data_IF_713176856272
#
_entry.id   IF_713176856272
#
_cell.length_a   1.000
_cell.length_b   1.000
_cell.length_c   1.000
_cell.angle_alpha   90.00
_cell.angle_beta   90.00
_cell.angle_gamma   90.00
#
_symmetry.space_group_name_H-M   'P 1'
#
loop_
_entity.id
_entity.type
_entity.pdbx_description
1 polymer ?
#
# COMPACT_ATOMS: atom_id res chain seq x y z
N UNK A 1 -5.07 18.55 -5.79
CA UNK A 1 -6.24 18.15 -4.46
C UNK A 1 -5.74 18.26 -3.28
N UNK A 2 -6.15 18.94 -2.31
CA UNK A 2 -5.99 18.65 -0.95
C UNK A 2 -6.86 17.70 -0.24
N UNK A 3 -6.01 16.60 0.37
CA UNK A 3 -6.05 15.64 0.67
C UNK A 3 -6.36 15.97 2.73
N UNK A 4 -7.61 15.77 2.64
CA UNK A 4 -8.25 16.11 4.10
C UNK A 4 -7.78 14.89 4.90
N UNK A 5 -6.92 14.69 5.56
CA UNK A 5 -6.90 13.85 6.31
C UNK A 5 -7.53 13.65 7.85
N UNK A 6 -8.67 12.88 8.12
CA UNK A 6 -9.10 12.76 9.49
C UNK A 6 -8.71 11.77 10.76
N UNK A 7 -8.28 11.60 11.01
CA UNK A 7 -7.84 10.42 12.24
C UNK A 7 -9.22 10.31 13.28
N UNK A 8 -9.18 9.54 12.94
CA UNK A 8 -10.66 9.44 14.19
C UNK A 8 -10.38 8.08 14.75
N UNK A 9 -10.14 8.46 16.39
CA UNK A 9 -9.83 7.65 17.79
C UNK A 9 -11.26 6.72 17.58
N UNK A 10 -11.18 5.36 17.20
CA UNK A 10 -12.03 4.44 17.35
C UNK A 10 -11.73 3.48 18.39
N UNK A 11 -12.50 3.72 19.66
CA UNK A 11 -13.20 2.96 21.14
C UNK A 11 -13.14 1.76 20.54
N UNK A 12 -12.52 0.98 19.95
CA UNK A 12 -12.55 -0.81 19.30
C UNK A 12 -12.45 -0.98 20.49
N UNK A 13 -12.98 -2.68 20.51
CA UNK A 13 -12.79 -3.83 21.20
C UNK A 13 -11.25 -4.23 20.89
N UNK A 14 -10.34 -4.51 22.04
CA UNK A 14 -8.98 -4.68 21.65
C UNK A 14 -8.71 -6.00 20.81
N UNK A 15 -9.19 -6.92 20.32
CA UNK A 15 -9.60 -8.03 19.18
C UNK A 15 -9.74 -7.09 17.93
N UNK A 16 -10.99 -6.43 17.70
CA UNK A 16 -10.64 -5.83 16.63
C UNK A 16 -9.69 -4.43 15.99
N UNK A 17 -9.21 -3.94 17.26
CA UNK A 17 -7.84 -3.63 16.89
C UNK A 17 -6.34 -4.27 16.45
N UNK A 18 -6.44 -5.25 17.03
CA UNK A 18 -5.54 -6.01 16.35
C UNK A 18 -6.02 -6.94 15.04
N UNK A 19 -6.72 -7.03 14.84
CA UNK A 19 -7.30 -7.40 13.38
C UNK A 19 -6.83 -5.91 12.57
N UNK A 20 -6.99 -5.17 13.00
CA UNK A 20 -6.87 -3.56 11.69
C UNK A 20 -5.55 -3.49 11.98
N UNK A 21 -4.38 -3.96 12.57
CA UNK A 21 -3.54 -3.39 12.62
C UNK A 21 -2.59 -4.48 11.81
N UNK A 22 -3.48 -6.00 11.83
CA UNK A 22 -2.81 -7.36 11.07
C UNK A 22 -3.05 -6.81 9.76
N UNK A 23 -4.08 -6.11 9.21
CA UNK A 23 -4.84 -5.84 7.99
C UNK A 23 -3.56 -4.47 7.36
N UNK A 24 -3.39 -3.68 8.00
CA UNK A 24 -2.96 -2.57 7.91
C UNK A 24 -1.10 -3.07 7.61
N UNK A 25 -0.62 -4.12 8.43
CA UNK A 25 0.67 -4.31 8.34
C UNK A 25 1.03 -4.95 7.45
N UNK A 26 -0.12 -6.15 7.02
CA UNK A 26 -0.11 -6.84 5.31
C UNK A 26 0.01 -5.63 4.84
N UNK A 27 -0.59 -4.82 4.42
CA UNK A 27 -1.10 -3.91 3.24
C UNK A 27 0.25 -2.54 3.30
N UNK A 28 0.88 -2.42 4.12
CA UNK A 28 1.96 -1.34 4.28
C UNK A 28 3.18 -2.52 3.97
N UNK A 29 3.08 -3.80 3.78
CA UNK A 29 4.13 -4.72 3.68
C UNK A 29 4.42 -5.26 1.82
N UNK A 30 2.85 -5.25 1.36
CA UNK A 30 2.76 -5.24 0.44
C UNK A 30 3.52 -4.03 -0.65
N UNK A 31 2.66 -2.82 -0.21
CA UNK A 31 3.01 -1.43 -0.96
C UNK A 31 4.89 -1.54 -0.99
N UNK A 32 5.26 -2.08 0.28
CA UNK A 32 7.28 -1.46 0.34
C UNK A 32 7.51 -2.44 -0.67
N UNK A 33 7.51 -4.06 -0.56
CA UNK A 33 7.60 -4.86 -1.74
C UNK A 33 7.65 -4.21 -2.87
N UNK A 34 6.69 -4.18 -3.21
CA UNK A 34 6.19 -3.95 -4.37
C UNK A 34 7.01 -2.48 -5.27
N UNK A 35 7.07 -1.49 -4.50
CA UNK A 35 7.66 -0.46 -4.47
C UNK A 35 9.12 -0.29 -4.79
N UNK A 36 9.87 -1.53 -3.89
CA UNK A 36 11.46 -1.40 -3.97
C UNK A 36 11.35 -2.40 -5.56
N UNK A 37 10.64 -3.26 -6.04
CA UNK A 37 10.55 -4.06 -6.72
C UNK A 37 10.69 -2.91 -8.09
N UNK A 38 9.56 -1.80 -8.36
CA UNK A 38 8.93 -1.20 -9.11
C UNK A 38 10.28 -0.12 -9.40
N UNK A 39 10.35 -0.04 -8.49
CA UNK A 39 11.72 0.94 -8.72
C UNK A 39 13.29 0.05 -8.76
N UNK A 40 13.47 -0.82 -8.46
CA UNK A 40 14.92 -1.65 -8.91
C UNK A 40 14.52 -2.10 -10.66
N UNK A 41 13.54 -2.04 -11.01
CA UNK A 41 13.30 -2.85 -12.12
C UNK A 41 12.67 -1.44 -13.31
N UNK A 42 12.74 -0.63 -12.51
CA UNK A 42 12.29 0.79 -13.42
C UNK A 42 10.63 0.12 -14.35
N UNK A 43 9.85 -0.50 -13.53
CA UNK A 43 8.32 -0.37 -13.91
C UNK A 43 7.60 0.46 -13.16
N UNK A 44 7.06 1.31 -14.15
CA UNK A 44 5.82 2.18 -13.79
C UNK A 44 4.36 1.33 -13.90
N UNK A 45 4.08 0.51 -14.64
CA UNK A 45 2.81 0.01 -15.07
C UNK A 45 2.38 -0.52 -14.15
N UNK A 46 1.06 0.12 -12.97
CA UNK A 46 0.42 -0.62 -12.38
C UNK A 46 0.17 -2.14 -12.60
N UNK A 47 -0.86 -2.16 -14.22
CA UNK A 47 -1.11 -3.73 -14.30
C UNK A 47 -0.23 -4.72 -14.37
N UNK A 48 1.40 -4.40 -14.93
CA UNK A 48 2.73 -4.87 -14.87
C UNK A 48 2.56 -5.52 -13.77
N UNK A 49 2.77 -4.53 -12.62
CA UNK A 49 2.92 -4.99 -11.15
C UNK A 49 1.89 -5.88 -10.66
N UNK A 50 0.59 -5.41 -11.18
CA UNK A 50 -0.49 -6.63 -11.03
C UNK A 50 -0.06 -7.74 -11.41
N UNK A 51 0.12 -8.11 -12.04
CA UNK A 51 0.38 -8.96 -13.51
C UNK A 51 1.20 -10.31 -12.41
N UNK A 52 2.17 -9.81 -11.92
CA UNK A 52 3.75 -10.31 -11.47
C UNK A 52 3.22 -10.43 -9.54
N UNK A 53 2.82 -9.51 -9.02
CA UNK A 53 2.35 -10.08 -7.73
C UNK A 53 0.80 -10.34 -6.86
N UNK A 54 -0.07 -10.13 -8.07
CA UNK A 54 -1.48 -10.51 -7.58
C UNK A 54 -1.65 -12.05 -6.95
N UNK A 55 -0.77 -12.96 -7.91
CA UNK A 55 -1.24 -13.89 -7.24
C UNK A 55 -0.17 -14.65 -5.76
N UNK A 56 0.61 -14.34 -5.71
CA UNK A 56 1.38 -14.34 -5.02
C UNK A 56 0.77 -14.05 -3.76
N UNK A 57 0.40 -12.42 -3.75
CA UNK A 57 0.19 -12.37 -2.11
C UNK A 57 -2.04 -12.72 -2.02
N UNK A 58 -2.08 -13.23 -3.27
CA UNK A 58 -3.50 -13.52 -2.89
C UNK A 58 -3.80 -15.34 -2.45
N UNK A 59 -2.55 -15.68 -3.12
CA UNK A 59 -2.16 -17.25 -1.91
C UNK A 59 -1.58 -16.77 -0.76
N UNK A 60 -0.94 -15.63 -0.69
CA UNK A 60 -0.23 -15.67 0.57
C UNK A 60 -1.43 -15.21 1.78
N UNK A 61 -2.05 -14.43 1.64
CA UNK A 61 -2.86 -12.99 1.74
C UNK A 61 -4.27 -13.97 1.96
N UNK A 62 -4.48 -15.25 2.03
CA UNK A 62 -6.08 -16.18 1.74
C UNK A 62 -7.12 -15.10 2.43
N UNK A 63 -7.21 -14.49 3.66
CA UNK A 63 -8.20 -13.51 4.36
C UNK A 63 -8.11 -12.16 4.15
N UNK A 64 -7.75 -12.06 3.57
CA UNK A 64 -7.17 -10.36 3.35
C UNK A 64 -8.12 -10.10 1.64
N UNK A 65 -8.84 -9.22 1.86
CA UNK A 65 -9.59 -9.03 0.87
C UNK A 65 -9.02 -8.60 -0.47
N UNK A 66 -9.23 -8.83 -1.95
CA UNK A 66 -8.35 -8.85 -2.73
C UNK A 66 -8.43 -7.58 -3.24
N UNK A 67 -9.39 -6.28 -3.20
CA UNK A 67 -9.24 -5.36 -3.44
C UNK A 67 -8.07 -4.29 -2.88
N UNK A 68 -7.85 -4.42 -1.63
CA UNK A 68 -6.84 -4.46 -0.35
C UNK A 68 -5.31 -4.85 -1.64
N UNK A 69 -5.05 -5.67 -1.62
CA UNK A 69 -3.83 -6.07 -2.71
C UNK A 69 -3.71 -5.57 -3.59
N UNK A 70 -5.05 -5.27 -4.51
CA UNK A 70 -5.07 -4.72 -5.78
C UNK A 70 -4.50 -2.99 -6.00
N UNK A 71 -5.49 -2.32 -4.33
CA UNK A 71 -4.76 -1.15 -4.09
C UNK A 71 -3.63 -0.94 -3.62
N UNK A 72 -2.81 -1.73 -2.92
CA UNK A 72 -1.79 -1.82 -2.42
C UNK A 72 -0.34 -1.72 -3.45
N UNK A 73 -0.32 -2.63 -4.94
CA UNK A 73 0.05 -2.67 -5.76
C UNK A 73 0.01 -1.22 -6.84
N UNK A 74 -1.44 -0.78 -6.84
CA UNK A 74 -1.25 0.03 -7.65
C UNK A 74 -0.93 1.88 -6.78
N UNK A 75 -1.08 1.59 -5.38
CA UNK A 75 -0.50 2.63 -4.46
C UNK A 75 1.05 2.76 -5.15
N UNK A 76 1.92 1.31 -5.01
CA UNK A 76 2.99 1.25 -4.96
C UNK A 76 4.19 1.70 -6.30
N UNK A 77 2.87 1.77 -7.16
CA UNK A 77 3.40 2.16 -8.67
C UNK A 77 3.17 3.48 -8.98
N UNK A 78 2.47 4.27 -8.01
CA UNK A 78 2.23 5.43 -7.81
C UNK A 78 3.05 5.97 -6.98
N UNK A 79 4.10 5.49 -6.44
CA UNK A 79 5.01 5.83 -5.69
C UNK A 79 6.38 6.31 -6.31
N UNK A 80 6.25 6.48 -7.29
CA UNK A 80 7.33 7.01 -8.33
C UNK A 80 6.82 8.32 -8.75
N UNK A 81 6.54 9.32 -8.44
CA UNK A 81 5.86 10.69 -8.60
C UNK A 81 6.36 11.88 -7.73
N UNK A 82 6.82 12.65 -8.15
CA UNK A 82 7.38 13.79 -7.49
C UNK A 82 7.07 14.74 -6.56
N UNK A 83 5.88 13.99 -5.65
CA UNK A 83 5.53 14.55 -4.33
C UNK A 83 6.57 14.35 -3.29
N UNK A 84 7.98 14.23 -3.17
CA UNK A 84 9.19 14.35 -2.56
C UNK A 84 9.80 15.50 -2.88
N UNK A 85 9.53 15.93 -4.27
CA UNK A 85 10.27 17.51 -4.09
C UNK A 85 9.15 18.79 -3.62
N UNK A 86 8.55 18.83 -3.34
CA UNK A 86 7.62 19.62 -2.98
C UNK A 86 7.69 19.36 -0.96
N UNK A 87 8.41 18.57 -0.36
CA UNK A 87 8.91 18.46 1.01
C UNK A 87 10.23 18.77 1.49
N UNK A 88 11.16 18.74 0.33
CA UNK A 88 12.38 19.85 0.74
C UNK A 88 12.87 20.92 0.24
N UNK A 89 11.12 22.03 0.40
CA UNK A 89 11.20 23.03 0.26
C UNK A 89 10.76 24.35 1.32
N UNK A 90 10.56 23.63 2.68
CA UNK A 90 10.42 24.46 4.09
C UNK A 90 11.33 23.58 4.75
N UNK A 91 12.45 24.01 4.75
CA UNK A 91 13.80 24.13 6.11
C UNK A 91 13.97 25.62 6.05
#
# INVERSE_FOLDING_TARGET
MLCRAVAVELEVPKGVSKLLYSVESAYLGIVREVAVYAVANNVTSANKLQGLFYSRYRSEYQGLHAHLIIQAIRQASEMRSPSLKEKERVW
#
